data_IF_983999925968
#
_entry.id   IF_983999925968
#
_cell.length_a   1.000
_cell.length_b   1.000
_cell.length_c   1.000
_cell.angle_alpha   90.00
_cell.angle_beta   90.00
_cell.angle_gamma   90.00
#
_symmetry.space_group_name_H-M   'P 1'
#
loop_
_entity.id
_entity.type
_entity.pdbx_description
1 polymer ?
#
# COMPACT_ATOMS: atom_id res chain seq x y z
N UNK A 1 -34.09 -74.76 41.27
CA UNK A 1 -33.90 -73.12 40.59
C UNK A 1 -33.16 -73.31 39.61
N UNK A 2 -33.34 -72.96 38.03
CA UNK A 2 -32.07 -72.57 37.06
C UNK A 2 -32.53 -71.10 36.87
N UNK A 3 -31.33 -70.39 36.97
CA UNK A 3 -30.88 -69.26 36.35
C UNK A 3 -29.71 -69.32 35.96
N UNK A 4 -29.57 -69.00 34.83
CA UNK A 4 -29.50 -68.48 33.37
C UNK A 4 -27.83 -68.12 33.19
N UNK A 5 -27.63 -69.40 32.30
CA UNK A 5 -26.43 -68.85 31.28
C UNK A 5 -26.81 -68.09 30.35
N UNK A 6 -27.57 -66.95 30.25
CA UNK A 6 -28.16 -65.96 29.58
C UNK A 6 -27.77 -64.35 29.60
N UNK A 7 -27.28 -64.42 30.90
CA UNK A 7 -26.38 -63.27 31.38
C UNK A 7 -25.32 -63.06 31.45
N UNK A 8 -24.30 -64.25 31.27
CA UNK A 8 -22.99 -64.63 30.79
C UNK A 8 -23.09 -63.55 29.59
N UNK A 9 -23.92 -64.40 28.46
CA UNK A 9 -23.37 -63.64 26.97
C UNK A 9 -23.90 -62.33 26.76
N UNK A 10 -24.84 -61.34 27.45
CA UNK A 10 -24.86 -59.99 27.34
C UNK A 10 -23.92 -59.46 27.98
N UNK A 11 -22.86 -59.68 28.94
CA UNK A 11 -22.58 -58.82 29.66
C UNK A 11 -21.06 -59.34 28.64
N UNK A 12 -20.62 -60.42 28.15
CA UNK A 12 -19.71 -60.27 27.13
C UNK A 12 -19.61 -59.61 25.81
N UNK A 13 -20.62 -59.56 24.93
CA UNK A 13 -21.09 -58.70 24.25
C UNK A 13 -21.08 -57.35 24.36
N UNK A 14 -21.83 -56.49 25.62
CA UNK A 14 -20.88 -55.03 25.91
C UNK A 14 -20.24 -55.05 26.29
N UNK A 15 -18.95 -55.75 26.66
CA UNK A 15 -17.52 -55.43 26.39
C UNK A 15 -16.76 -55.42 25.29
N UNK A 16 -17.10 -56.54 24.44
CA UNK A 16 -16.73 -56.21 23.13
C UNK A 16 -16.83 -54.98 21.94
N UNK A 17 -18.21 -54.43 22.69
CA UNK A 17 -18.76 -53.26 21.59
C UNK A 17 -17.83 -51.50 22.36
N UNK A 18 -17.43 -51.78 22.99
CA UNK A 18 -16.32 -50.49 24.21
C UNK A 18 -14.88 -50.76 23.33
N UNK A 19 -14.67 -51.68 22.93
CA UNK A 19 -12.95 -51.90 22.18
C UNK A 19 -12.78 -51.04 20.68
N UNK A 20 -14.05 -50.88 20.24
CA UNK A 20 -13.57 -50.33 18.80
C UNK A 20 -13.80 -49.04 18.62
N UNK A 21 -13.41 -48.12 19.47
CA UNK A 21 -12.99 -46.74 18.68
C UNK A 21 -10.97 -46.52 19.05
N UNK A 22 -10.87 -47.49 18.21
CA UNK A 22 -9.50 -47.34 17.46
C UNK A 22 -9.05 -45.93 16.15
N UNK A 23 -9.22 -44.85 16.81
CA UNK A 23 -8.17 -44.14 15.31
C UNK A 23 -7.63 -44.46 14.61
N UNK A 24 -7.69 -44.96 13.79
CA UNK A 24 -6.58 -45.35 12.54
C UNK A 24 -5.93 -43.35 12.18
N UNK A 25 -4.86 -43.72 12.70
CA UNK A 25 -4.05 -42.44 12.05
C UNK A 25 -3.45 -42.80 11.10
N UNK A 26 -4.26 -42.00 9.73
CA UNK A 26 -3.78 -41.96 8.86
C UNK A 26 -2.25 -41.68 8.80
N UNK A 27 -1.04 -42.45 8.01
CA UNK A 27 -0.09 -41.94 8.14
C UNK A 27 -0.17 -41.41 6.51
N UNK A 28 0.42 -39.76 6.44
CA UNK A 28 0.63 -39.76 5.34
C UNK A 28 2.34 -39.46 5.17
N UNK A 29 2.18 -40.58 4.13
CA UNK A 29 3.48 -40.36 3.30
C UNK A 29 3.98 -39.54 2.07
N UNK A 30 5.13 -38.41 2.60
CA UNK A 30 5.32 -37.84 1.76
C UNK A 30 6.04 -38.40 0.13
N UNK A 31 5.84 -37.38 -1.24
CA UNK A 31 6.44 -38.06 -2.14
C UNK A 31 8.06 -38.64 -1.65
N UNK A 32 9.03 -38.29 -0.64
CA UNK A 32 10.28 -38.41 -0.32
C UNK A 32 10.45 -39.85 0.47
N UNK A 33 9.42 -40.17 0.93
CA UNK A 33 9.44 -41.42 1.65
C UNK A 33 9.25 -41.20 3.37
N UNK A 34 9.15 -39.47 4.00
CA UNK A 34 8.94 -38.97 5.14
C UNK A 34 8.20 -39.55 5.52
N UNK A 35 7.93 -40.11 6.73
CA UNK A 35 6.68 -40.50 7.38
C UNK A 35 6.37 -39.31 8.33
N UNK A 36 5.05 -37.88 7.74
CA UNK A 36 5.12 -36.86 8.40
C UNK A 36 4.18 -38.16 9.78
N UNK A 37 4.33 -38.17 10.74
CA UNK A 37 3.72 -38.18 12.12
C UNK A 37 2.17 -36.94 12.09
N UNK A 38 1.26 -37.24 11.66
CA UNK A 38 0.29 -36.41 12.16
C UNK A 38 0.47 -35.23 13.43
N UNK A 39 1.54 -34.01 12.99
CA UNK A 39 1.23 -33.15 14.26
C UNK A 39 -0.06 -33.50 14.67
N UNK A 40 -0.71 -33.91 15.53
CA UNK A 40 -1.94 -33.33 16.52
C UNK A 40 -2.35 -31.93 16.19
N UNK A 41 -2.65 -31.45 15.12
CA UNK A 41 -2.98 -30.10 15.10
C UNK A 41 -3.92 -29.33 16.30
N UNK A 42 -3.53 -29.39 17.59
CA UNK A 42 -4.16 -28.95 18.38
C UNK A 42 -5.31 -28.29 18.08
N UNK A 43 -6.75 -28.51 18.83
CA UNK A 43 -7.64 -27.62 18.46
C UNK A 43 -7.55 -26.57 19.16
N UNK A 44 -6.45 -26.17 19.82
CA UNK A 44 -6.32 -24.99 20.78
C UNK A 44 -4.85 -24.20 19.93
N UNK A 45 -5.20 -23.93 18.79
CA UNK A 45 -4.10 -23.27 17.90
C UNK A 45 -4.28 -21.48 18.63
N UNK A 46 -3.16 -21.42 19.29
CA UNK A 46 -2.98 -19.90 20.36
C UNK A 46 -2.16 -19.32 20.11
N UNK A 47 -1.81 -18.20 21.13
CA UNK A 47 -0.52 -17.50 21.36
C UNK A 47 0.96 -17.97 21.01
N UNK A 48 1.28 -19.65 21.15
CA UNK A 48 2.41 -20.02 20.98
C UNK A 48 2.74 -20.37 19.50
N UNK A 49 1.91 -20.67 19.05
CA UNK A 49 1.67 -21.21 17.52
C UNK A 49 1.86 -20.07 16.78
N UNK A 50 1.08 -18.88 17.01
CA UNK A 50 1.60 -17.51 16.47
C UNK A 50 2.91 -17.17 16.19
N UNK A 51 3.46 -17.47 17.24
CA UNK A 51 4.74 -16.89 17.47
C UNK A 51 5.67 -17.68 16.85
N UNK A 52 5.26 -19.32 17.18
CA UNK A 52 6.43 -20.42 16.16
C UNK A 52 5.57 -20.03 14.17
N UNK A 53 4.83 -19.76 14.25
CA UNK A 53 4.27 -19.14 12.54
C UNK A 53 4.86 -18.28 12.24
N UNK A 54 5.04 -17.03 12.96
CA UNK A 54 5.97 -15.74 12.89
C UNK A 54 4.57 -15.08 12.20
N UNK A 55 2.91 -15.26 12.34
CA UNK A 55 2.99 -14.28 11.78
C UNK A 55 1.53 -13.88 12.50
N UNK A 56 1.00 -12.91 12.48
CA UNK A 56 -0.20 -12.53 13.56
C UNK A 56 -1.47 -12.02 11.86
N UNK A 57 -2.28 -12.51 12.07
CA UNK A 57 -3.29 -11.84 10.28
C UNK A 57 -4.53 -11.13 11.63
N UNK A 58 -4.55 -9.86 11.24
CA UNK A 58 -5.09 -8.94 11.59
C UNK A 58 -6.35 -8.59 10.66
N UNK A 59 -8.19 -8.78 10.66
CA UNK A 59 -8.68 -8.26 9.80
C UNK A 59 -9.59 -7.11 10.13
N UNK A 60 -9.36 -6.06 9.29
CA UNK A 60 -10.05 -4.85 9.21
C UNK A 60 -11.00 -3.91 8.23
N UNK A 61 -11.19 -2.97 8.27
CA UNK A 61 -12.07 -2.37 7.27
C UNK A 61 -11.10 -1.15 6.93
N UNK A 62 -11.39 -0.62 5.35
CA UNK A 62 -10.68 0.41 5.24
C UNK A 62 -11.27 1.82 5.96
N UNK A 63 -10.32 2.47 6.57
CA UNK A 63 -11.09 3.66 7.19
C UNK A 63 -9.44 4.82 7.37
N UNK A 64 -9.60 5.78 7.93
CA UNK A 64 -8.99 6.63 8.32
C UNK A 64 -8.16 6.55 9.74
N UNK A 65 -9.06 5.69 10.42
CA UNK A 65 -8.46 5.10 12.13
C UNK A 65 -8.19 3.89 11.95
N UNK A 66 -8.72 3.01 10.69
CA UNK A 66 -8.40 1.44 11.05
C UNK A 66 -7.49 1.46 9.70
N UNK A 67 -7.27 1.41 8.69
CA UNK A 67 -6.13 0.73 7.72
C UNK A 67 -6.46 1.62 6.65
N UNK A 68 -5.69 2.16 6.12
CA UNK A 68 -5.22 2.64 4.48
C UNK A 68 -3.73 2.52 3.82
N UNK A 69 -4.03 2.58 2.39
CA UNK A 69 -2.47 2.92 2.05
C UNK A 69 -1.87 4.41 1.89
N UNK A 70 -0.58 4.84 2.04
CA UNK A 70 -0.70 6.18 2.00
C UNK A 70 0.43 6.02 1.32
N UNK A 71 0.93 6.78 0.48
CA UNK A 71 2.25 6.93 -0.93
C UNK A 71 2.92 5.13 -0.64
N UNK A 72 2.43 3.61 -0.63
CA UNK A 72 2.92 2.67 -0.21
C UNK A 72 3.08 2.61 1.18
N UNK A 73 3.10 3.11 1.79
CA UNK A 73 2.81 3.27 3.29
C UNK A 73 1.25 2.66 4.00
N UNK A 74 1.36 1.69 4.72
CA UNK A 74 0.13 1.04 5.21
C UNK A 74 0.25 1.96 6.82
N UNK A 75 -1.11 2.80 6.84
CA UNK A 75 -1.29 3.58 7.83
C UNK A 75 -2.79 3.48 8.74
N UNK A 76 -3.09 4.29 9.98
CA UNK A 76 -4.56 3.96 10.26
C UNK A 76 -3.93 3.88 11.51
N UNK A 77 -5.02 4.23 12.64
CA UNK A 77 -4.06 4.21 14.04
C UNK A 77 -4.50 2.70 14.91
N UNK A 78 -5.56 2.23 14.20
CA UNK A 78 -5.69 0.52 14.74
C UNK A 78 -4.55 -0.31 14.01
N UNK A 79 -4.26 -0.12 12.96
CA UNK A 79 -2.84 -0.68 11.81
C UNK A 79 -1.52 -0.58 13.03
N UNK A 80 -1.65 0.66 13.59
CA UNK A 80 -0.35 0.96 14.04
C UNK A 80 -0.25 0.24 15.32
N UNK A 81 -1.05 0.09 16.33
CA UNK A 81 -1.63 -0.77 17.42
C UNK A 81 -1.43 -2.15 17.02
N UNK A 82 -2.31 -2.57 16.04
CA UNK A 82 -1.86 -3.92 15.85
C UNK A 82 -0.28 -4.18 15.42
N UNK A 83 0.65 -3.72 14.62
CA UNK A 83 1.67 -3.69 13.88
C UNK A 83 2.68 -3.49 15.08
N UNK A 84 2.29 -2.44 16.47
CA UNK A 84 3.24 -2.94 17.45
C UNK A 84 3.07 -3.85 18.26
N UNK A 85 1.92 -4.13 18.30
CA UNK A 85 1.84 -5.52 19.15
C UNK A 85 2.44 -7.14 18.37
N UNK A 86 2.17 -6.96 17.37
CA UNK A 86 3.16 -7.73 16.63
C UNK A 86 4.28 -7.68 17.13
N UNK A 87 4.89 -6.52 16.82
CA UNK A 87 6.65 -6.76 16.73
C UNK A 87 6.58 -6.89 17.70
N UNK A 88 6.15 -6.58 19.24
CA UNK A 88 6.51 -7.07 20.78
C UNK A 88 6.04 -8.61 21.14
N UNK A 89 5.52 -9.30 19.83
CA UNK A 89 5.56 -10.55 19.71
C UNK A 89 6.25 -11.15 19.06
N UNK A 90 7.49 -10.10 18.17
CA UNK A 90 8.54 -11.44 17.68
C UNK A 90 8.04 -11.44 16.60
N UNK A 91 6.68 -11.32 15.95
CA UNK A 91 5.66 -11.59 14.61
C UNK A 91 5.70 -10.96 13.54
N UNK A 92 5.29 -11.49 12.22
CA UNK A 92 4.90 -10.24 11.03
C UNK A 92 3.49 -10.18 10.84
N UNK A 93 2.74 -9.15 11.30
CA UNK A 93 1.73 -8.30 11.00
C UNK A 93 1.21 -8.39 9.26
N UNK A 94 -0.07 -9.51 9.40
CA UNK A 94 -0.47 -9.63 8.31
C UNK A 94 -2.02 -9.21 7.92
N UNK A 95 -2.51 -7.98 7.11
CA UNK A 95 -3.53 -7.56 7.22
C UNK A 95 -4.24 -8.14 6.33
N UNK A 96 -5.83 -8.33 6.67
CA UNK A 96 -6.28 -8.74 5.52
C UNK A 96 -8.02 -7.81 5.62
N UNK A 97 -8.09 -6.96 4.27
CA UNK A 97 -8.69 -6.18 4.12
C UNK A 97 -10.13 -6.14 4.06
N UNK A 98 -11.42 -6.55 4.99
CA UNK A 98 -12.77 -6.87 5.05
C UNK A 98 -13.67 -5.93 4.16
N UNK A 99 -14.62 -6.43 3.88
CA UNK A 99 -15.82 -5.29 3.04
C UNK A 99 -16.36 -4.74 3.63
N UNK A 100 -16.90 -5.73 5.01
CA UNK A 100 -17.86 -4.87 5.84
C UNK A 100 -17.68 -5.53 7.21
N UNK A 101 -18.47 -5.30 8.25
CA UNK A 101 -18.08 -5.73 9.38
C UNK A 101 -19.17 -7.37 9.47
N UNK A 102 -19.59 -7.51 8.78
CA UNK A 102 -20.49 -9.31 8.75
C UNK A 102 -19.53 -10.06 7.85
N UNK A 103 -18.43 -9.90 7.26
CA UNK A 103 -16.98 -10.91 6.68
C UNK A 103 -16.74 -10.86 7.95
N UNK A 104 -16.17 -9.56 8.65
CA UNK A 104 -15.13 -9.48 9.72
C UNK A 104 -15.72 -10.36 11.01
N UNK A 105 -16.58 -10.49 11.15
CA UNK A 105 -17.45 -11.40 12.33
C UNK A 105 -17.58 -12.80 11.45
N UNK A 106 -17.73 -12.98 10.61
CA UNK A 106 -17.55 -14.28 9.78
C UNK A 106 -15.91 -14.89 10.39
N UNK A 107 -15.04 -13.71 9.51
CA UNK A 107 -13.54 -14.40 9.25
C UNK A 107 -13.20 -14.86 10.96
N UNK A 108 -13.44 -14.00 11.75
CA UNK A 108 -13.23 -14.56 13.12
C UNK A 108 -13.92 -15.45 13.72
N UNK A 109 -14.83 -16.31 13.63
CA UNK A 109 -15.32 -16.80 14.03
C UNK A 109 -15.10 -18.22 13.68
N UNK A 110 -14.99 -18.13 12.07
CA UNK A 110 -14.44 -19.14 11.27
C UNK A 110 -12.89 -19.56 11.67
N UNK A 111 -12.24 -18.45 12.81
CA UNK A 111 -10.40 -18.90 12.99
C UNK A 111 -9.70 -18.49 11.71
N UNK A 112 -10.17 -18.12 10.98
CA UNK A 112 -9.59 -17.75 9.43
C UNK A 112 -7.98 -16.39 9.89
N UNK A 113 -8.42 -15.67 11.86
CA UNK A 113 -7.84 -14.59 11.49
C UNK A 113 -7.86 -14.33 12.73
N UNK A 114 -6.65 -14.19 13.14
CA UNK A 114 -6.67 -14.01 15.07
C UNK A 114 -6.93 -12.66 15.46
N UNK A 115 -6.74 -11.95 15.08
CA UNK A 115 -7.76 -10.48 15.36
C UNK A 115 -8.49 -9.82 14.38
N UNK A 116 -9.56 -8.80 15.04
CA UNK A 116 -10.02 -8.25 14.41
C UNK A 116 -10.28 -6.74 15.12
N UNK A 117 -9.78 -5.57 14.25
CA UNK A 117 -9.79 -4.07 14.45
C UNK A 117 -11.12 -3.32 13.64
N UNK A 118 -11.92 -2.81 13.95
CA UNK A 118 -12.95 -2.04 13.64
C UNK A 118 -13.38 -0.48 14.21
N UNK A 119 -13.99 0.35 13.31
CA UNK A 119 -14.60 1.41 14.22
C UNK A 119 -13.45 2.69 14.95
N UNK A 120 -13.65 2.66 16.19
CA UNK A 120 -12.77 3.29 17.20
C UNK A 120 -11.27 2.75 17.69
N UNK A 121 -10.42 3.35 16.96
CA UNK A 121 -9.01 3.17 17.84
C UNK A 121 -8.92 2.65 19.15
N UNK A 122 -8.55 1.88 19.08
CA UNK A 122 -8.30 0.34 20.36
C UNK A 122 -9.41 -0.11 20.29
N UNK A 123 -10.49 -0.64 19.68
CA UNK A 123 -11.47 -1.23 19.66
C UNK A 123 -10.85 -2.47 19.03
N UNK A 124 -10.15 -3.75 19.75
CA UNK A 124 -9.39 -4.57 19.00
C UNK A 124 -10.09 -5.97 19.61
N UNK A 125 -10.39 -6.88 19.01
CA UNK A 125 -10.62 -7.91 19.38
C UNK A 125 -9.73 -9.22 19.28
N UNK A 126 -9.45 -10.11 19.39
CA UNK A 126 -9.11 -11.43 19.79
C UNK A 126 -10.19 -12.61 19.11
N UNK A 127 -9.63 -13.67 18.35
CA UNK A 127 -10.63 -15.06 18.56
C UNK A 127 -10.52 -15.29 20.00
N UNK A 128 -11.95 -15.51 20.46
CA UNK A 128 -12.57 -16.08 21.51
C UNK A 128 -12.07 -17.36 21.92
N UNK A 129 -11.23 -18.32 21.30
CA UNK A 129 -10.98 -19.97 21.16
C UNK A 129 -9.56 -19.14 21.56
N UNK A 130 -8.57 -18.21 21.38
CA UNK A 130 -7.48 -17.83 21.64
C UNK A 130 -7.39 -17.25 22.36
N UNK A 131 -7.31 -18.16 23.95
CA UNK A 131 -7.40 -17.60 25.58
C UNK A 131 -6.03 -16.59 25.64
N UNK A 132 -4.83 -17.36 25.32
CA UNK A 132 -3.39 -16.89 25.90
C UNK A 132 -3.32 -15.36 24.92
N UNK A 133 -3.82 -15.65 23.35
CA UNK A 133 -3.60 -14.05 22.74
C UNK A 133 -4.56 -13.14 23.22
N UNK A 134 -5.63 -13.50 23.43
CA UNK A 134 -6.37 -12.18 24.22
C UNK A 134 -6.08 -11.70 25.84
N UNK A 135 -5.64 -12.31 26.43
CA UNK A 135 -4.84 -11.92 27.71
C UNK A 135 -3.83 -11.31 27.34
N UNK A 136 -3.31 -11.40 26.60
CA UNK A 136 -1.80 -10.99 26.16
C UNK A 136 -2.01 -9.53 25.14
N UNK A 137 -3.28 -9.64 24.58
CA UNK A 137 -3.88 -8.69 23.84
C UNK A 137 -4.48 -7.28 24.69
N UNK A 138 -5.44 -7.90 25.77
CA UNK A 138 -5.77 -7.30 26.74
C UNK A 138 -4.87 -6.00 27.68
N UNK A 139 -4.09 -6.88 28.09
CA UNK A 139 -3.01 -6.07 28.81
C UNK A 139 -2.15 -5.43 28.15
N UNK A 140 -1.52 -5.99 27.00
CA UNK A 140 -1.39 -4.89 25.91
C UNK A 140 -2.15 -3.52 25.01
N UNK A 141 -3.12 -3.61 24.98
CA UNK A 141 -4.26 -2.50 24.18
C UNK A 141 -4.56 -1.87 25.41
N UNK A 142 -3.75 -0.26 26.02
CA UNK A 142 -4.07 0.54 26.80
C UNK A 142 -4.39 1.49 26.38
N UNK A 143 -4.71 2.13 27.19
CA UNK A 143 -5.24 4.04 26.40
C UNK A 143 -4.21 4.47 26.15
N UNK A 144 -2.90 4.16 26.55
CA UNK A 144 -1.66 5.29 26.25
C UNK A 144 -1.13 4.76 24.86
N UNK A 145 -1.00 3.37 24.52
CA UNK A 145 -0.43 2.68 23.72
C UNK A 145 -2.13 3.54 22.19
N UNK A 146 -3.30 3.35 22.34
CA UNK A 146 -3.72 3.96 21.63
C UNK A 146 -3.25 5.56 21.35
N UNK A 147 -2.89 6.64 22.38
CA UNK A 147 -2.36 7.84 21.99
C UNK A 147 -0.94 7.88 21.49
N UNK A 148 -0.60 6.89 22.11
CA UNK A 148 1.01 6.19 20.91
C UNK A 148 1.32 6.56 20.02
N UNK A 149 0.45 5.85 19.44
CA UNK A 149 0.08 5.11 17.74
C UNK A 149 -0.98 6.68 17.27
N UNK A 150 -1.98 7.38 18.00
CA UNK A 150 -2.06 8.39 16.81
C UNK A 150 -1.15 9.22 16.83
N UNK A 151 -0.39 9.18 17.89
CA UNK A 151 1.03 10.82 17.76
C UNK A 151 2.07 10.21 16.90
N UNK A 152 1.88 8.83 16.73
CA UNK A 152 3.25 8.16 15.61
C UNK A 152 2.12 8.56 14.41
N UNK A 153 0.93 8.19 14.05
CA UNK A 153 0.46 8.15 12.69
C UNK A 153 0.56 10.17 12.43
N UNK A 154 0.23 10.73 13.34
CA UNK A 154 0.32 12.70 12.91
C UNK A 154 1.75 13.03 12.81
N UNK A 155 2.84 11.99 13.24
CA UNK A 155 4.10 12.31 13.51
C UNK A 155 4.60 11.58 11.91
N UNK A 156 3.98 10.70 10.94
CA UNK A 156 4.33 10.39 9.94
C UNK A 156 3.90 11.03 9.40
N UNK A 157 2.24 11.29 8.89
CA UNK A 157 1.84 12.67 8.06
C UNK A 157 2.26 13.89 8.39
N UNK A 158 2.59 14.25 9.50
CA UNK A 158 3.43 16.43 9.33
C UNK A 158 5.13 15.83 8.84
N UNK A 159 5.85 14.52 9.00
CA UNK A 159 7.10 14.50 8.62
C UNK A 159 7.31 14.54 7.59
N UNK A 160 8.19 16.27 6.41
CA UNK A 160 8.30 16.59 5.64
C UNK A 160 7.98 15.48 4.34
N UNK A 161 7.19 14.98 3.79
CA UNK A 161 6.87 14.26 2.27
C UNK A 161 7.94 14.02 2.04
N UNK A 162 8.91 14.42 1.75
CA UNK A 162 10.09 14.14 0.87
C UNK A 162 11.55 14.96 1.70
N UNK A 163 12.26 13.92 2.18
CA UNK A 163 13.83 14.56 2.52
C UNK A 163 14.28 14.99 1.28
N UNK A 164 14.76 15.89 0.70
CA UNK A 164 15.21 16.51 -0.36
C UNK A 164 15.53 18.27 -0.87
N UNK A 165 16.82 17.95 -1.62
CA UNK A 165 17.15 19.77 -1.66
C UNK A 165 16.06 20.23 -2.46
N UNK A 166 15.66 21.67 -2.47
CA UNK A 166 15.05 22.59 -3.24
C UNK A 166 16.17 22.68 -4.44
N UNK A 167 15.26 22.54 -5.59
CA UNK A 167 16.30 23.23 -6.84
C UNK A 167 15.20 24.14 -6.93
N UNK A 168 16.09 25.17 -7.99
CA UNK A 168 15.23 26.21 -9.11
C UNK A 168 14.15 25.40 -9.79
N UNK A 169 13.36 25.70 -9.92
CA UNK A 169 12.35 24.52 -11.10
C UNK A 169 12.58 25.28 -12.41
N UNK A 170 13.50 26.09 -12.81
CA UNK A 170 14.20 26.10 -14.14
C UNK A 170 15.58 26.26 -13.56
N UNK A 171 16.47 25.98 -14.57
CA UNK A 171 17.92 26.07 -14.36
C UNK A 171 18.50 27.40 -15.17
N UNK A 172 18.29 27.33 -16.30
CA UNK A 172 18.53 28.62 -16.93
C UNK A 172 17.19 29.08 -17.88
N UNK A 173 16.40 30.16 -17.34
CA UNK A 173 15.48 30.59 -18.24
C UNK A 173 15.66 31.07 -19.30
N UNK A 174 17.07 31.73 -19.80
CA UNK A 174 17.32 32.50 -20.88
C UNK A 174 17.76 31.03 -22.43
N UNK A 175 18.62 30.13 -21.48
CA UNK A 175 18.59 29.21 -22.25
C UNK A 175 17.57 28.34 -22.89
N UNK A 176 16.61 27.74 -21.99
CA UNK A 176 15.41 27.48 -21.97
C UNK A 176 15.53 25.55 -21.66
N UNK A 177 16.82 26.36 -20.54
CA UNK A 177 17.48 24.23 -19.96
C UNK A 177 16.43 24.75 -18.44
N UNK A 178 15.37 23.34 -18.20
CA UNK A 178 14.70 23.29 -17.27
C UNK A 178 15.52 22.97 -15.96
N UNK A 179 16.48 21.49 -16.37
CA UNK A 179 16.97 20.61 -15.77
C UNK A 179 18.67 20.05 -15.90
N UNK A 180 19.31 19.47 -15.10
CA UNK A 180 20.30 18.83 -15.31
C UNK A 180 20.45 17.67 -16.37
N UNK A 181 18.60 17.62 -15.95
CA UNK A 181 18.01 15.75 -16.91
C UNK A 181 17.32 15.85 -17.82
N UNK A 182 17.69 17.20 -18.20
CA UNK A 182 16.21 17.24 -19.63
C UNK A 182 16.59 16.37 -20.79
N UNK A 183 17.96 16.01 -20.88
CA UNK A 183 18.07 15.04 -22.15
C UNK A 183 17.35 13.54 -21.40
N UNK A 184 17.70 12.91 -20.42
CA UNK A 184 16.29 12.19 -20.00
C UNK A 184 15.34 12.23 -20.27
N UNK A 185 14.50 13.12 -19.85
CA UNK A 185 13.03 13.44 -20.05
C UNK A 185 12.96 13.24 -21.72
N UNK A 186 13.60 14.21 -23.23
CA UNK A 186 13.29 13.34 -24.00
C UNK A 186 13.58 12.39 -24.60
N UNK A 187 14.09 12.09 -24.11
CA UNK A 187 14.75 10.23 -24.64
C UNK A 187 12.93 9.35 -24.17
N UNK A 188 12.83 9.64 -22.74
CA UNK A 188 12.01 8.71 -22.01
C UNK A 188 10.29 8.95 -22.14
N UNK A 189 10.39 10.49 -22.81
CA UNK A 189 9.03 10.98 -22.76
C UNK A 189 8.48 10.23 -23.97
N UNK A 190 9.58 9.95 -25.35
CA UNK A 190 8.98 9.51 -26.79
C UNK A 190 8.33 7.55 -26.25
N UNK A 191 8.70 7.46 -25.26
CA UNK A 191 8.75 5.69 -25.34
C UNK A 191 6.82 6.00 -24.92
N UNK A 192 6.49 7.00 -23.92
CA UNK A 192 5.15 7.26 -23.25
C UNK A 192 4.31 8.73 -24.32
N UNK A 193 4.84 9.38 -25.06
CA UNK A 193 4.40 9.53 -26.22
C UNK A 193 3.77 11.34 -25.16
N UNK A 194 4.69 11.58 -24.67
CA UNK A 194 4.63 12.99 -23.33
C UNK A 194 5.03 13.64 -23.78
N UNK A 195 5.26 15.36 -23.87
CA UNK A 195 5.81 15.89 -23.92
C UNK A 195 6.93 16.13 -22.38
N UNK A 196 8.41 16.01 -23.24
CA UNK A 196 9.03 16.25 -22.08
C UNK A 196 9.17 16.68 -21.05
N UNK A 197 8.54 18.18 -20.68
CA UNK A 197 8.29 19.51 -20.16
C UNK A 197 7.07 18.60 -19.22
N UNK A 198 6.27 17.71 -19.33
CA UNK A 198 5.32 17.46 -18.72
C UNK A 198 6.46 16.33 -17.42
N UNK A 199 6.90 15.40 -18.05
CA UNK A 199 7.99 14.77 -16.97
C UNK A 199 8.58 15.39 -16.46
N UNK A 200 9.22 16.37 -17.11
CA UNK A 200 10.16 17.35 -15.83
C UNK A 200 9.52 18.02 -14.57
N UNK A 201 8.19 18.27 -15.60
CA UNK A 201 7.20 18.96 -14.13
C UNK A 201 6.91 18.07 -13.10
N UNK A 202 6.83 16.75 -13.37
CA UNK A 202 5.94 15.84 -12.80
C UNK A 202 7.29 15.44 -11.71
N UNK A 203 8.66 15.62 -12.86
CA UNK A 203 9.90 15.07 -11.69
C UNK A 203 10.11 16.57 -10.54
N UNK A 204 9.91 17.70 -10.72
CA UNK A 204 9.77 18.65 -10.17
C UNK A 204 8.67 18.42 -8.79
N UNK A 205 7.51 18.17 -9.09
CA UNK A 205 6.54 17.54 -8.37
C UNK A 205 7.46 16.75 -7.16
N UNK A 206 7.68 15.53 -7.80
CA UNK A 206 7.91 14.60 -7.12
C UNK A 206 9.55 14.75 -6.05
N UNK A 207 10.30 15.17 -6.76
CA UNK A 207 11.52 15.79 -5.94
C UNK A 207 12.36 17.20 -6.10
N UNK A 208 11.43 17.92 -6.82
CA UNK A 208 12.39 19.42 -6.61
C UNK A 208 13.82 18.91 -7.96
N UNK A 209 13.81 17.85 -8.57
CA UNK A 209 15.45 17.63 -9.82
C UNK A 209 16.18 17.07 -8.59
N UNK A 210 16.69 16.84 -6.96
CA UNK A 210 17.12 16.15 -6.37
C UNK A 210 17.01 14.54 -6.13
N UNK A 211 18.13 14.14 -7.27
CA UNK A 211 18.12 12.60 -7.28
C UNK A 211 18.44 12.02 -6.42
N UNK A 212 18.83 12.74 -5.01
CA UNK A 212 18.94 11.97 -3.52
C UNK A 212 17.80 11.86 -2.80
N UNK A 213 16.20 12.56 -3.23
CA UNK A 213 15.52 12.66 -2.60
C UNK A 213 14.94 11.23 -2.00
N UNK A 214 14.73 11.35 -0.92
CA UNK A 214 13.56 10.37 -0.01
C UNK A 214 12.64 10.17 0.44
N UNK A 215 11.66 9.69 -0.04
CA UNK A 215 10.03 10.36 0.78
C UNK A 215 10.04 9.43 2.39
N UNK A 216 9.29 9.79 3.21
CA UNK A 216 8.82 8.83 4.80
C UNK A 216 8.50 7.53 4.43
N UNK A 217 7.93 7.33 3.55
CA UNK A 217 7.38 5.91 2.76
C UNK A 217 8.47 5.23 2.14
N UNK A 218 9.53 5.87 1.70
CA UNK A 218 10.84 5.38 0.99
C UNK A 218 10.86 4.93 -0.69
N UNK A 219 9.95 6.37 -1.15
CA UNK A 219 10.10 6.53 -2.25
C UNK A 219 11.46 6.83 -2.72
N UNK A 220 12.59 6.80 -3.98
CA UNK A 220 13.28 7.44 -4.24
C UNK A 220 14.11 7.73 -5.36
N UNK A 221 14.52 8.65 -5.25
CA UNK A 221 15.22 9.75 -6.62
C UNK A 221 14.11 10.73 -7.26
N UNK A 222 14.35 11.26 -8.09
CA UNK A 222 14.00 12.39 -9.11
C UNK A 222 12.28 12.04 -9.28
N UNK A 223 12.44 10.76 -9.54
CA UNK A 223 10.59 10.21 -9.95
C UNK A 223 9.89 10.05 -8.87
N UNK A 224 10.37 9.95 -7.59
CA UNK A 224 10.40 8.69 -6.38
C UNK A 224 9.67 7.47 -6.40
N UNK A 225 10.59 6.43 -6.87
CA UNK A 225 9.43 5.49 -7.49
C UNK A 225 10.04 4.74 -6.53
N UNK A 226 8.87 3.68 -5.75
CA UNK A 226 8.64 2.97 -4.65
C UNK A 226 9.54 1.85 -4.82
N UNK A 227 10.15 1.31 -3.77
CA UNK A 227 11.46 -0.02 -3.95
C UNK A 227 10.02 -1.21 -4.50
N UNK A 228 8.90 -1.24 -4.19
CA UNK A 228 7.81 -2.55 -4.31
C UNK A 228 7.66 -2.43 -5.79
N UNK A 229 7.61 -0.78 -6.22
CA UNK A 229 7.49 -0.73 -7.98
C UNK A 229 8.50 -1.03 -8.38
N UNK A 230 9.74 -0.43 -7.87
CA UNK A 230 10.94 -1.05 -8.82
C UNK A 230 11.22 -2.48 -9.01
N UNK A 231 11.14 -3.59 -7.84
CA UNK A 231 11.10 -4.70 -7.56
C UNK A 231 10.13 -5.21 -9.06
N UNK A 232 8.93 -4.75 -8.99
CA UNK A 232 7.85 -4.80 -9.95
C UNK A 232 8.44 -4.45 -11.37
N UNK A 233 8.98 -3.87 -11.85
CA UNK A 233 9.66 -3.03 -12.83
C UNK A 233 11.24 -3.68 -13.37
N UNK A 234 11.32 -5.17 -12.56
CA UNK A 234 12.93 -5.46 -12.50
C UNK A 234 14.17 -4.48 -12.52
N UNK A 235 13.80 -3.34 -11.65
CA UNK A 235 14.85 -2.13 -11.56
C UNK A 235 15.53 -2.51 -9.82
N UNK A 236 16.66 -3.02 -10.11
CA UNK A 236 17.64 -3.11 -8.63
C UNK A 236 17.66 -1.91 -7.79
N UNK A 237 17.11 -1.95 -6.58
CA UNK A 237 16.95 -0.86 -5.77
C UNK A 237 17.71 -0.16 -5.65
N UNK A 238 19.09 -0.62 -5.48
CA UNK A 238 20.51 0.43 -5.47
C UNK A 238 20.72 1.61 -6.63
N UNK A 239 20.00 1.31 -7.82
CA UNK A 239 20.39 2.29 -9.10
C UNK A 239 18.87 3.37 -8.57
N UNK A 240 18.11 3.30 -8.16
CA UNK A 240 17.04 4.51 -7.73
C UNK A 240 17.59 5.57 -7.47
N UNK A 241 19.02 6.00 -7.26
CA UNK A 241 19.39 7.21 -7.07
C UNK A 241 20.02 7.72 -8.66
N UNK A 242 20.38 6.53 -9.45
CA UNK A 242 20.90 6.94 -10.61
C UNK A 242 19.48 7.59 -11.32
N UNK A 243 20.18 8.88 -12.13
CA UNK A 243 18.97 9.97 -12.19
C UNK A 243 18.54 8.86 -13.50
N UNK A 244 19.30 8.29 -15.08
CA UNK A 244 18.64 7.90 -15.77
C UNK A 244 18.09 6.77 -15.46
N UNK A 245 18.44 5.45 -14.77
CA UNK A 245 17.75 4.61 -14.18
C UNK A 245 16.00 4.93 -13.25
N UNK A 246 16.30 5.91 -12.92
CA UNK A 246 14.81 6.14 -12.54
C UNK A 246 14.04 6.85 -13.16
N UNK A 247 14.53 7.68 -14.19
CA UNK A 247 13.32 8.06 -15.53
C UNK A 247 12.76 7.41 -15.49
N UNK A 248 14.16 6.42 -16.18
CA UNK A 248 13.58 5.45 -17.16
C UNK A 248 12.10 4.43 -16.43
N UNK A 249 12.53 3.98 -15.26
CA UNK A 249 11.33 3.30 -14.48
C UNK A 249 10.33 4.07 -14.18
N UNK A 250 9.83 5.60 -14.18
CA UNK A 250 9.28 6.09 -14.14
C UNK A 250 8.29 5.86 -15.48
N UNK A 251 9.40 5.96 -16.64
CA UNK A 251 8.88 5.72 -17.83
C UNK A 251 8.22 4.75 -18.21
N UNK A 252 8.45 3.52 -17.68
CA UNK A 252 8.01 2.16 -17.63
C UNK A 252 6.67 2.28 -17.03
N UNK A 253 6.58 2.90 -15.59
CA UNK A 253 5.44 2.95 -15.02
C UNK A 253 4.23 3.95 -15.44
N UNK A 254 4.22 4.85 -16.16
CA UNK A 254 3.84 5.48 -16.63
C UNK A 254 3.04 4.94 -17.91
N UNK A 255 3.51 3.95 -18.45
CA UNK A 255 3.49 3.42 -20.05
C UNK A 255 2.52 2.14 -19.44
N UNK A 256 2.88 1.43 -18.26
CA UNK A 256 1.74 0.54 -17.60
C UNK A 256 0.58 1.33 -17.03
N UNK A 257 0.40 2.40 -16.76
CA UNK A 257 -0.58 3.26 -16.16
C UNK A 257 -1.60 3.88 -17.32
N UNK A 258 -0.84 4.50 -18.38
CA UNK A 258 -1.50 4.17 -19.97
C UNK A 258 -2.03 3.30 -20.28
N UNK A 259 -2.24 1.89 -20.42
CA UNK A 259 -2.97 1.07 -21.06
C UNK A 259 -3.89 0.70 -19.90
N UNK A 260 -3.64 0.70 -18.39
CA UNK A 260 -4.51 0.54 -17.33
C UNK A 260 -5.82 1.66 -17.90
N UNK A 261 -5.42 2.30 -18.10
CA UNK A 261 -6.63 3.78 -18.84
C UNK A 261 -6.51 4.18 -20.19
N UNK A 262 -6.36 2.69 -20.90
CA UNK A 262 -6.32 2.85 -22.62
C UNK A 262 -7.93 2.76 -22.68
N UNK A 263 -9.26 2.60 -22.15
CA UNK A 263 -10.41 3.34 -22.35
C UNK A 263 -10.34 4.52 -22.67
N UNK A 264 -9.75 5.64 -21.60
CA UNK A 264 -10.31 6.90 -21.90
C UNK A 264 -9.20 7.24 -23.24
N UNK A 265 -10.24 7.66 -24.06
CA UNK A 265 -9.63 7.34 -25.94
C UNK A 265 -8.66 9.23 -25.72
N UNK A 266 -9.18 10.10 -25.05
CA UNK A 266 -8.62 11.73 -25.29
C UNK A 266 -7.38 11.37 -24.31
N UNK A 267 -6.02 11.51 -25.10
CA UNK A 267 -5.07 11.64 -24.51
C UNK A 267 -4.51 12.47 -23.47
N UNK A 268 -5.10 13.98 -23.50
CA UNK A 268 -5.39 15.18 -22.73
C UNK A 268 -5.43 14.47 -21.10
N UNK A 269 -7.10 13.65 -21.34
CA UNK A 269 -7.64 13.28 -20.03
C UNK A 269 -7.28 11.89 -19.36
N UNK A 270 -6.79 11.02 -20.69
CA UNK A 270 -5.94 10.11 -20.02
C UNK A 270 -4.74 10.40 -19.00
N UNK A 271 -4.13 11.27 -19.72
CA UNK A 271 -2.99 12.03 -18.84
C UNK A 271 -3.25 12.75 -16.94
N UNK A 272 -3.73 12.69 -17.04
CA UNK A 272 -4.65 13.25 -15.92
C UNK A 272 -5.07 12.31 -14.83
N UNK A 273 -5.71 11.10 -15.47
CA UNK A 273 -5.88 9.84 -14.61
C UNK A 273 -4.16 9.20 -14.72
N UNK A 274 -3.52 9.31 -15.25
CA UNK A 274 -2.24 8.38 -15.26
C UNK A 274 -1.47 9.49 -13.86
N UNK A 275 -1.30 10.31 -14.45
CA UNK A 275 -0.66 11.59 -12.38
C UNK A 275 -1.32 11.19 -11.47
N UNK A 276 -2.66 11.41 -11.72
CA UNK A 276 -3.66 10.66 -10.63
C UNK A 276 -3.05 9.46 -9.93
N UNK A 277 -3.37 8.37 -10.60
CA UNK A 277 -2.84 6.84 -10.51
C UNK A 277 -1.44 7.04 -10.02
N UNK A 278 -0.40 7.47 -10.62
CA UNK A 278 1.26 7.30 -10.40
C UNK A 278 1.11 8.20 -8.49
N UNK A 279 0.01 9.21 -8.38
CA UNK A 279 0.62 9.76 -7.10
C UNK A 279 -0.36 8.84 -6.00
N UNK A 280 -1.98 8.17 -6.06
CA UNK A 280 -2.64 7.96 -5.29
C UNK A 280 -3.25 6.11 -5.67
N UNK A 281 -2.36 5.96 -6.69
CA UNK A 281 -2.99 4.43 -7.13
C UNK A 281 -3.77 4.09 -7.95
N UNK A 282 -4.08 3.39 -8.85
CA UNK A 282 -5.10 3.23 -10.03
C UNK A 282 -6.30 2.61 -9.44
N UNK A 283 -5.95 1.66 -8.33
CA UNK A 283 -7.51 1.19 -8.04
C UNK A 283 -8.59 2.27 -7.49
N UNK A 284 -7.69 3.55 -5.97
CA UNK A 284 -8.80 4.47 -6.16
C UNK A 284 -9.40 5.13 -7.44
N UNK A 285 -8.13 5.32 -8.16
CA UNK A 285 -8.83 6.42 -9.49
C UNK A 285 -10.26 5.85 -10.21
N UNK A 286 -10.06 4.09 -9.99
CA UNK A 286 -11.19 3.40 -10.25
C UNK A 286 -12.23 3.44 -9.69
N UNK A 287 -12.25 3.40 -8.83
CA UNK A 287 -13.30 3.58 -7.53
C UNK A 287 -14.00 4.88 -7.55
N UNK A 288 -13.33 5.73 -8.05
CA UNK A 288 -13.57 7.63 -8.14
C UNK A 288 -14.42 7.47 -9.67
N UNK A 289 -14.10 6.98 -10.54
CA UNK A 289 -14.51 6.81 -11.69
C UNK A 289 -15.63 5.80 -11.73
N UNK A 290 -16.05 4.54 -11.27
CA UNK A 290 -17.56 3.96 -11.03
C UNK A 290 -18.05 5.16 -10.33
N UNK A 291 -17.85 5.52 -9.18
CA UNK A 291 -18.90 6.39 -8.25
C UNK A 291 -19.28 7.79 -9.27
N UNK A 292 -18.39 8.44 -10.36
CA UNK A 292 -19.10 9.52 -11.03
C UNK A 292 -19.63 9.13 -11.99
N UNK A 293 -19.50 7.62 -12.32
CA UNK A 293 -20.19 7.24 -13.40
C UNK A 293 -21.88 6.53 -12.99
N UNK A 294 -22.47 6.61 -11.72
CA UNK A 294 -23.22 5.80 -11.22
C UNK A 294 -24.28 7.14 -10.89
N UNK A 295 -23.17 8.20 -10.79
CA UNK A 295 -23.78 9.77 -10.27
C UNK A 295 -23.94 10.26 -11.41
N UNK A 296 -24.04 10.06 -12.97
CA UNK A 296 -24.35 10.19 -14.33
C UNK A 296 -23.37 11.38 -14.90
N UNK A 297 -21.95 11.31 -14.04
CA UNK A 297 -20.66 11.88 -15.04
C UNK A 297 -20.19 11.25 -15.56
N UNK A 298 -19.39 11.83 -16.52
CA UNK A 298 -18.34 11.24 -17.68
C UNK A 298 -17.56 10.79 -16.68
N UNK A 299 -16.83 9.29 -16.73
CA UNK A 299 -15.87 8.99 -15.59
C UNK A 299 -14.58 8.97 -16.49
N UNK A 300 -14.97 8.89 -17.94
CA UNK A 300 -13.61 9.68 -18.49
C UNK A 300 -13.03 10.71 -18.75
N UNK A 301 -13.63 12.08 -17.84
CA UNK A 301 -13.41 13.50 -17.88
C UNK A 301 -12.72 13.63 -16.62
N UNK A 302 -11.35 14.41 -16.07
CA UNK A 302 -11.28 14.30 -14.96
C UNK A 302 -11.63 15.19 -14.04
N UNK A 303 -12.43 16.46 -15.11
CA UNK A 303 -12.48 17.45 -14.08
C UNK A 303 -14.24 17.13 -13.58
N UNK A 304 -14.69 15.61 -13.80
CA UNK A 304 -15.89 15.03 -13.22
C UNK A 304 -15.61 14.36 -12.58
N UNK A 305 -14.38 13.68 -12.22
CA UNK A 305 -13.69 12.62 -11.75
C UNK A 305 -12.94 13.30 -10.29
N UNK A 306 -12.38 14.12 -10.35
CA UNK A 306 -11.38 14.82 -9.47
C UNK A 306 -12.15 15.36 -8.17
N UNK A 307 -13.64 15.31 -8.17
CA UNK A 307 -14.68 15.62 -6.79
C UNK A 307 -14.79 14.54 -6.30
N UNK A 308 -14.73 13.20 -7.13
CA UNK A 308 -15.02 11.85 -6.29
C UNK A 308 -14.32 11.13 -5.97
N UNK A 309 -12.77 11.75 -6.15
CA UNK A 309 -11.62 11.60 -5.66
C UNK A 309 -11.78 12.08 -4.28
N UNK A 310 -11.88 13.06 -4.06
CA UNK A 310 -11.68 13.89 -2.98
C UNK A 310 -13.08 13.09 -1.96
N UNK A 311 -14.20 12.87 -2.30
CA UNK A 311 -14.83 12.30 -1.67
C UNK A 311 -14.73 11.06 -0.87
N UNK A 312 -13.56 9.76 -1.87
CA UNK A 312 -13.19 8.91 -1.36
C UNK A 312 -12.85 9.03 0.34
N UNK A 313 -12.48 10.68 0.90
CA UNK A 313 -12.26 10.52 2.01
C UNK A 313 -13.08 10.66 3.44
N UNK A 314 -14.58 10.31 2.56
CA UNK A 314 -15.84 10.42 3.48
C UNK A 314 -16.26 8.86 3.35
N UNK A 315 -16.84 8.99 4.74
CA UNK A 315 -17.41 7.22 4.84
C UNK A 315 -18.26 6.71 3.83
N UNK A 316 -19.36 8.17 3.81
CA UNK A 316 -20.92 7.43 2.68
C UNK A 316 -19.91 7.12 1.52
N UNK A 317 -19.22 7.76 0.93
CA UNK A 317 -18.13 7.34 -0.67
C UNK A 317 -17.54 6.08 0.01
N UNK A 318 -16.47 6.34 0.55
CA UNK A 318 -15.40 4.85 0.65
C UNK A 318 -16.40 3.67 0.77
N UNK A 319 -17.51 3.47 1.78
CA UNK A 319 -18.36 2.59 1.87
C UNK A 319 -19.10 1.68 0.74
N UNK A 320 -19.18 2.70 0.10
CA UNK A 320 -20.51 2.55 -0.76
C UNK A 320 -19.92 0.86 -1.38
N UNK A 321 -20.88 0.27 -1.69
CA UNK A 321 -20.42 -1.03 -2.84
C UNK A 321 -19.88 -1.19 -3.86
N UNK A 322 -20.22 0.34 -4.54
CA UNK A 322 -19.15 -0.38 -5.95
C UNK A 322 -17.86 0.50 -5.65
N UNK A 323 -16.97 0.90 -4.54
CA UNK A 323 -16.15 1.09 -4.07
C UNK A 323 -15.83 -0.33 -3.54
N UNK A 324 -14.09 -0.59 -4.13
CA UNK A 324 -13.44 -1.77 -3.85
C UNK A 324 -12.32 -1.71 -3.04
N UNK A 325 -11.72 -0.65 -3.34
CA UNK A 325 -10.57 -0.26 -2.26
C UNK A 325 -10.90 1.02 -1.56
N UNK A 326 -11.92 1.16 -0.96
CA UNK A 326 -12.14 1.77 0.13
C UNK A 326 -11.71 3.62 0.08
N UNK A 327 -11.25 3.64 1.21
CA UNK A 327 -10.56 5.00 1.90
C UNK A 327 -9.52 5.37 1.12
N UNK A 328 -9.69 6.73 0.42
CA UNK A 328 -8.51 7.40 0.43
C UNK A 328 -8.58 8.92 0.83
N UNK A 329 -7.02 9.32 0.91
CA UNK A 329 -7.12 10.46 1.19
C UNK A 329 -6.59 11.43 -0.53
N UNK A 330 -7.87 11.73 -1.09
CA UNK A 330 -7.76 12.37 -2.66
C UNK A 330 -7.29 13.56 -2.32
N UNK A 331 -7.24 14.30 -1.82
CA UNK A 331 -7.04 16.16 -2.01
C UNK A 331 -5.47 16.55 -1.96
N UNK A 332 -4.57 15.43 -1.94
CA UNK A 332 -3.07 15.52 -2.28
C UNK A 332 -3.23 14.97 -3.69
N UNK A 333 -3.84 13.92 -4.27
CA UNK A 333 -3.86 13.12 -5.34
C UNK A 333 -4.48 14.45 -6.58
N UNK A 334 -5.74 15.09 -6.00
CA UNK A 334 -5.76 16.11 -6.86
C UNK A 334 -5.43 17.17 -7.27
N UNK A 335 -4.28 17.86 -5.75
CA UNK A 335 -3.35 18.96 -5.91
C UNK A 335 -2.22 18.28 -6.56
N UNK A 336 -1.74 17.49 -6.86
CA UNK A 336 -0.95 16.83 -7.66
C UNK A 336 -0.86 17.13 -9.33
N UNK A 337 -1.91 16.66 -9.48
CA UNK A 337 -2.48 16.78 -10.68
C UNK A 337 -2.61 18.45 -11.65
N UNK A 338 -3.15 19.13 -10.56
CA UNK A 338 -3.18 20.41 -10.74
C UNK A 338 -1.50 21.11 -10.80
N UNK A 339 -1.29 21.06 -9.71
CA UNK A 339 0.54 21.47 -9.99
C UNK A 339 1.35 20.85 -10.98
N UNK A 340 1.20 19.79 -11.14
CA UNK A 340 1.74 19.27 -12.77
C UNK A 340 1.13 20.25 -13.59
N UNK A 341 0.34 19.79 -13.92
CA UNK A 341 -0.77 20.88 -15.26
C UNK A 341 0.06 22.18 -14.94
N UNK A 342 -0.33 22.99 -14.33
CA UNK A 342 0.39 24.53 -14.17
C UNK A 342 1.05 24.64 -13.99
N UNK A 343 2.15 23.53 -13.45
CA UNK A 343 3.91 23.71 -13.66
C UNK A 343 3.76 23.46 -15.59
N UNK A 344 3.02 22.94 -16.31
CA UNK A 344 3.54 21.91 -17.39
C UNK A 344 3.48 23.10 -18.66
N UNK A 345 2.18 23.99 -18.29
CA UNK A 345 1.71 25.23 -18.66
C UNK A 345 2.80 26.28 -18.21
N UNK A 346 3.81 26.21 -17.89
CA UNK A 346 4.99 27.45 -17.52
C UNK A 346 5.96 27.07 -18.50
N UNK A 347 6.15 25.58 -18.15
CA UNK A 347 7.29 25.08 -19.52
C UNK A 347 6.71 24.75 -20.50
N UNK A 348 5.95 25.31 -21.38
CA UNK A 348 5.71 25.50 -22.69
C UNK A 348 6.16 26.42 -23.19
N UNK A 349 5.73 27.74 -23.28
CA UNK A 349 6.86 28.95 -23.68
C UNK A 349 8.60 28.70 -23.66
N UNK A 350 9.18 27.41 -23.32
CA UNK A 350 10.75 27.16 -23.09
C UNK A 350 10.82 26.47 -24.63
N UNK A 351 11.62 26.99 -25.27
CA UNK A 351 11.97 26.26 -26.21
C UNK A 351 12.99 24.97 -26.37
N UNK A 352 12.96 24.03 -26.83
CA UNK A 352 13.85 22.77 -26.42
C UNK A 352 15.37 23.07 -26.74
N UNK A 353 16.63 22.99 -25.79
CA UNK A 353 17.67 23.76 -26.60
C UNK A 353 18.15 22.61 -27.64
N UNK A 354 18.65 22.93 -28.69
CA UNK A 354 19.78 21.65 -29.48
C UNK A 354 21.02 21.40 -28.56
N UNK A 355 20.42 21.26 -27.82
CA UNK A 355 21.64 20.42 -26.67
C UNK A 355 22.51 19.19 -27.51
N UNK A 356 23.47 18.75 -28.04
CA UNK A 356 24.15 17.91 -28.17
C UNK A 356 24.45 17.13 -26.72
N UNK A 357 23.10 15.64 -26.48
CA UNK A 357 23.11 14.95 -25.40
C UNK A 357 24.69 14.24 -25.15
N UNK A 358 25.14 14.59 -24.19
CA UNK A 358 26.68 13.94 -23.37
C UNK A 358 25.66 13.02 -21.86
N UNK A 359 25.78 12.32 -22.04
CA UNK A 359 25.40 11.82 -21.06
C UNK A 359 26.37 11.84 -19.46
N UNK A 360 27.67 11.46 -19.81
CA UNK A 360 29.01 11.15 -19.32
C UNK A 360 29.62 11.98 -18.23
N UNK A 361 28.80 13.95 -18.31
CA UNK A 361 28.82 14.82 -16.89
C UNK A 361 28.14 15.24 -16.30
N UNK A 362 27.44 15.59 -14.98
CA UNK A 362 26.74 16.39 -14.44
C UNK A 362 27.40 17.74 -14.71
N UNK A 363 26.83 18.72 -15.07
CA UNK A 363 27.47 20.08 -15.16
C UNK A 363 27.36 20.64 -13.46
N UNK A 364 28.25 20.86 -12.89
CA UNK A 364 28.55 21.31 -11.48
C UNK A 364 27.92 22.35 -11.28
N UNK A 365 26.86 22.68 -10.91
CA UNK A 365 25.95 23.80 -10.32
C UNK A 365 26.95 24.55 -9.60
N UNK A 366 26.67 25.76 -10.90
CA UNK A 366 27.26 27.23 -10.16
C UNK A 366 26.75 27.72 -8.71
N UNK A 367 27.93 27.86 -8.33
CA UNK A 367 28.17 28.47 -7.12
C UNK A 367 27.35 28.98 -6.21
N UNK A 368 26.15 29.89 -7.19
CA UNK A 368 25.56 31.12 -6.81
C UNK A 368 24.58 30.36 -5.67
N UNK A 369 24.53 30.99 -4.28
CA UNK A 369 23.71 30.68 -3.38
C UNK A 369 22.35 30.61 -3.85
N UNK A 370 21.81 29.99 -3.58
CA UNK A 370 20.27 29.53 -4.12
C UNK A 370 19.79 30.11 -3.02
N UNK A 371 18.62 31.35 -3.35
CA UNK A 371 18.24 32.22 -2.97
C UNK A 371 17.25 31.70 -1.74
N UNK A 372 16.81 30.34 -1.77
CA UNK A 372 15.78 29.30 -1.55
C UNK A 372 16.67 28.13 -0.42
N UNK A 373 17.44 28.38 -0.18
CA UNK A 373 18.21 27.50 0.82
C UNK A 373 17.76 27.82 2.71
N UNK A 374 16.65 27.46 2.86
CA UNK A 374 16.15 27.25 4.01
C UNK A 374 17.26 27.05 5.06
N UNK A 375 18.11 27.44 5.79
CA UNK A 375 18.57 27.00 6.75
C UNK A 375 17.39 25.90 8.07
N UNK A 376 18.07 24.82 7.83
CA UNK A 376 17.64 23.67 8.76
C UNK A 376 18.11 24.25 10.28
N UNK A 377 17.56 25.03 10.73
CA UNK A 377 17.48 24.66 12.46
C UNK A 377 17.11 23.73 12.91
#
# INVERSE_FOLDING_TARGET
MRFSKDYLLLGSILWLLLLSCTHKQERIVTPYGSVLDSVNVSEDFDLADIQTSGELIMATLTGPDTYYDYHGKSLGTQYLICQQFADSLGVRLRVDVCRDSSELAEKLRAGDVDLVAWAQPGNIEADPEKTDLAETLRQWNRPSRVEAAKQEETALLTVKKVRRRIFSPMLDKNKGIISNYDGYFQQYSRDVRWDWRLMAAQCYQESTFDPKAVSFAGAKGLMQIMPGTADHLGVPRDKLYDPETNIAAAAKLIKELQQAFSDIREQYERTNFVLASYNGGSHHIRDAMALASRDGKNPHHWAEVAPYVLKLATPHYYNDPIVKYGYMRGSETVDYVEKIRGRHASYQGVKSPHIGFHPSQPRKADKRKNKYDLKSD
#
